data_IF_713606615469
#
_entry.id   IF_713606615469
#
_cell.length_a   1.000
_cell.length_b   1.000
_cell.length_c   1.000
_cell.angle_alpha   90.00
_cell.angle_beta   90.00
_cell.angle_gamma   90.00
#
_symmetry.space_group_name_H-M   'P 1'
#
loop_
_entity.id
_entity.type
_entity.pdbx_description
1 polymer ?
#
# COMPACT_ATOMS: atom_id res chain seq x y z
N UNK A 1 -7.07 10.05 -4.13
CA UNK A 1 -7.34 7.93 -3.72
C UNK A 1 -6.58 7.35 -4.22
N UNK A 2 -5.90 6.09 -3.97
CA UNK A 2 -4.58 5.69 -5.19
C UNK A 2 -5.19 4.73 -6.26
N UNK A 3 -6.34 4.53 -6.46
CA UNK A 3 -7.88 4.17 -7.56
C UNK A 3 -7.88 4.84 -8.53
N UNK A 4 -8.60 6.25 -7.66
CA UNK A 4 -8.59 7.51 -8.98
C UNK A 4 -7.95 8.21 -9.53
N UNK A 5 -6.85 7.67 -9.35
CA UNK A 5 -5.00 8.73 -9.49
C UNK A 5 -4.63 8.05 -10.83
N UNK A 6 -4.53 8.50 -11.49
CA UNK A 6 -3.48 8.08 -13.24
C UNK A 6 -3.24 9.09 -13.53
N UNK A 7 -1.62 8.35 -13.79
CA UNK A 7 -0.82 8.93 -14.71
C UNK A 7 -0.66 8.00 -15.93
N UNK A 8 -0.30 8.79 -16.88
CA UNK A 8 0.36 8.52 -18.67
C UNK A 8 1.84 8.17 -18.52
N UNK A 9 2.70 8.32 -17.08
CA UNK A 9 3.97 7.92 -17.13
C UNK A 9 4.02 6.25 -16.64
N UNK A 10 2.92 5.92 -16.23
CA UNK A 10 2.60 4.15 -16.06
C UNK A 10 2.86 3.84 -16.81
N UNK A 11 3.94 3.26 -17.69
CA UNK A 11 4.12 2.34 -18.93
C UNK A 11 5.75 1.81 -18.90
N UNK A 12 5.58 0.30 -18.89
CA UNK A 12 6.96 -0.25 -18.80
C UNK A 12 7.79 0.40 -19.34
N UNK A 13 7.56 0.45 -20.57
CA UNK A 13 8.49 1.33 -21.56
C UNK A 13 9.01 2.43 -21.31
N UNK A 14 8.57 3.55 -20.00
CA UNK A 14 9.37 4.51 -19.45
C UNK A 14 9.91 4.44 -18.14
N UNK A 15 9.22 3.35 -17.14
CA UNK A 15 9.17 3.39 -16.09
C UNK A 15 9.90 2.43 -15.45
N UNK A 16 9.97 1.03 -16.57
CA UNK A 16 10.54 -0.21 -16.27
C UNK A 16 9.50 -1.01 -16.10
N UNK A 17 9.84 -2.19 -16.21
CA UNK A 17 8.64 -3.25 -15.62
C UNK A 17 8.68 -3.37 -14.23
N UNK A 18 9.35 -3.70 -13.59
CA UNK A 18 9.83 -3.24 -11.94
C UNK A 18 8.69 -2.45 -11.70
N UNK A 19 8.99 -1.42 -11.70
CA UNK A 19 7.76 -0.47 -11.25
C UNK A 19 6.95 -0.44 -11.45
N UNK A 20 6.33 -1.03 -12.59
CA UNK A 20 5.20 -0.88 -13.44
C UNK A 20 4.27 -2.19 -13.05
N UNK A 21 4.64 -3.31 -12.64
CA UNK A 21 4.74 -4.42 -12.03
C UNK A 21 4.00 -3.95 -10.77
N UNK A 22 4.44 -3.42 -9.72
CA UNK A 22 5.12 -3.00 -8.45
C UNK A 22 3.48 -2.38 -8.41
N UNK A 23 3.43 -1.31 -8.96
CA UNK A 23 2.14 -0.53 -8.79
C UNK A 23 1.21 -0.89 -9.63
N UNK A 24 0.48 -1.98 -10.53
CA UNK A 24 -0.18 -2.58 -10.81
C UNK A 24 -0.28 -3.53 -10.04
N UNK A 25 0.48 -4.38 -9.36
CA UNK A 25 -0.05 -5.23 -8.10
C UNK A 25 -0.39 -4.62 -6.82
N UNK A 26 -0.26 -3.36 -6.80
CA UNK A 26 -0.64 -2.69 -5.54
C UNK A 26 -2.40 -2.56 -5.85
N UNK A 27 -2.62 -1.33 -6.88
CA UNK A 27 -3.68 -1.20 -7.74
C UNK A 27 -4.42 -2.45 -7.67
N UNK A 28 -4.53 -3.92 -7.83
CA UNK A 28 -5.33 -4.95 -7.85
C UNK A 28 -5.29 -5.35 -6.31
N UNK A 29 -4.21 -5.36 -5.56
CA UNK A 29 -4.68 -5.44 -4.25
C UNK A 29 -5.50 -4.38 -3.36
N UNK A 30 -5.30 -3.16 -4.06
CA UNK A 30 -6.61 -2.61 -3.21
C UNK A 30 -8.00 -2.55 -4.15
N UNK A 31 -8.12 -2.49 -5.13
CA UNK A 31 -9.52 -2.98 -5.92
C UNK A 31 -9.86 -4.33 -5.63
N UNK A 32 -9.60 -5.34 -4.96
CA UNK A 32 -9.48 -6.63 -4.33
C UNK A 32 -10.18 -6.44 -2.84
N UNK A 33 -9.77 -5.30 -2.27
CA UNK A 33 -9.88 -5.16 -1.30
C UNK A 33 -11.18 -4.11 -1.24
N UNK A 34 -11.57 -3.19 -1.87
CA UNK A 34 -12.86 -2.75 -2.30
C UNK A 34 -14.17 -3.23 -2.56
N UNK A 35 -13.32 -4.59 -3.24
CA UNK A 35 -14.71 -5.34 -3.48
C UNK A 35 -14.84 -6.44 -2.11
N UNK A 36 -14.70 -6.63 -1.57
CA UNK A 36 -14.55 -7.54 -0.77
C UNK A 36 -15.06 -6.37 0.86
N UNK A 37 -14.60 -5.37 0.55
CA UNK A 37 -15.07 -4.31 2.21
C UNK A 37 -16.56 -4.17 2.13
N UNK A 38 -17.62 -4.66 0.89
CA UNK A 38 -19.35 -4.74 1.33
C UNK A 38 -19.08 -5.95 1.86
N UNK A 39 -18.94 -7.22 1.29
CA UNK A 39 -18.98 -8.43 1.91
C UNK A 39 -18.38 -8.18 3.19
N UNK A 40 -17.44 -7.81 4.26
CA UNK A 40 -16.89 -7.72 5.28
C UNK A 40 -18.21 -6.40 6.13
N UNK A 41 -18.84 -5.33 5.56
CA UNK A 41 -19.36 -4.50 5.79
C UNK A 41 -20.90 -5.37 6.27
N UNK A 42 -21.07 -6.90 5.99
CA UNK A 42 -22.43 -7.21 6.01
C UNK A 42 -22.27 -8.53 6.71
N UNK A 43 -21.51 -9.54 6.13
CA UNK A 43 -21.02 -11.08 7.08
C UNK A 43 -20.23 -10.98 7.88
N UNK A 44 -19.25 -10.30 7.90
CA UNK A 44 -17.91 -10.27 8.79
C UNK A 44 -16.58 -10.81 8.00
N UNK A 45 -15.63 -10.46 9.08
CA UNK A 45 -14.40 -11.50 8.48
C UNK A 45 -14.00 -12.55 8.04
N UNK A 46 -14.86 -13.14 8.96
CA UNK A 46 -14.80 -14.64 9.44
C UNK A 46 -15.31 -15.30 8.62
N UNK A 47 -16.10 -14.72 7.38
CA UNK A 47 -16.73 -15.42 6.49
C UNK A 47 -16.12 -15.45 5.15
N UNK A 48 -14.40 -14.59 4.98
CA UNK A 48 -13.98 -14.96 4.32
C UNK A 48 -12.44 -16.02 4.13
N UNK A 49 -12.31 -16.34 2.76
CA UNK A 49 -11.36 -17.16 2.31
C UNK A 49 -10.33 -16.77 3.01
N UNK A 50 -9.40 -17.95 3.26
CA UNK A 50 -7.87 -17.37 3.70
C UNK A 50 -7.15 -16.39 3.05
N UNK A 51 -7.07 -16.79 1.63
CA UNK A 51 -6.77 -15.62 0.82
C UNK A 51 -6.90 -14.63 0.85
N UNK A 52 -8.58 -14.51 1.00
CA UNK A 52 -9.08 -12.98 0.45
C UNK A 52 -8.93 -12.33 2.27
N UNK A 53 -8.28 -12.82 3.71
CA UNK A 53 -8.12 -12.55 4.20
C UNK A 53 -6.92 -11.96 4.10
N UNK A 54 -5.90 -13.38 3.52
CA UNK A 54 -4.61 -12.49 3.56
C UNK A 54 -4.45 -11.28 2.79
N UNK A 55 -5.44 -11.38 1.97
CA UNK A 55 -5.53 -9.91 0.55
C UNK A 55 -5.77 -8.52 1.55
N UNK A 56 -7.03 -8.88 2.52
CA UNK A 56 -7.17 -7.80 3.11
C UNK A 56 -6.28 -7.15 4.33
N UNK A 57 -5.78 -8.09 4.59
CA UNK A 57 -4.49 -7.78 5.63
C UNK A 57 -3.25 -7.18 4.95
N UNK A 58 -2.77 -7.00 3.70
CA UNK A 58 -2.26 -7.02 2.99
C UNK A 58 -2.35 -5.45 2.23
N UNK A 59 -3.72 -4.85 1.76
CA UNK A 59 -4.32 -3.90 1.44
C UNK A 59 -3.85 -2.71 2.38
N UNK A 60 -4.92 -3.31 3.46
CA UNK A 60 -4.42 -2.72 4.81
C UNK A 60 -2.88 -1.94 5.19
N UNK A 61 -2.12 -2.55 5.12
CA UNK A 61 -0.87 -1.99 5.03
C UNK A 61 -0.38 -1.29 4.24
N UNK A 62 -0.74 -1.84 2.97
CA UNK A 62 -0.64 -1.05 1.86
C UNK A 62 -0.91 0.21 2.00
N UNK A 63 -2.43 0.73 2.12
CA UNK A 63 -3.61 2.05 2.74
C UNK A 63 -2.12 2.60 4.20
N UNK A 64 -2.24 2.14 4.67
CA UNK A 64 -0.90 2.72 5.76
C UNK A 64 0.22 3.12 4.92
N UNK A 65 0.95 2.23 4.36
CA UNK A 65 2.74 2.83 4.17
C UNK A 65 1.89 3.42 2.98
N UNK A 66 0.86 3.61 2.16
CA UNK A 66 0.79 4.93 1.49
C UNK A 66 1.10 6.52 2.14
N UNK A 67 0.61 6.43 3.74
CA UNK A 67 1.12 7.38 4.20
C UNK A 67 2.20 8.27 4.77
N UNK A 68 2.35 9.27 4.65
CA UNK A 68 4.17 9.74 4.91
C UNK A 68 4.44 10.63 5.62
N UNK A 69 4.88 10.88 6.34
CA UNK A 69 5.16 12.28 7.49
C UNK A 69 5.92 13.70 6.20
N UNK A 70 5.32 14.20 6.83
CA UNK A 70 5.47 15.47 5.51
C UNK A 70 6.08 16.89 6.35
N UNK A 71 7.46 17.07 5.69
CA UNK A 71 8.40 18.38 6.24
C UNK A 71 7.54 19.39 6.66
N UNK A 72 6.34 19.99 5.45
CA UNK A 72 5.84 20.94 5.70
C UNK A 72 4.56 20.94 6.96
N UNK A 73 4.20 20.00 7.05
CA UNK A 73 3.56 19.44 8.62
C UNK A 73 4.19 18.84 9.62
N UNK A 74 5.56 18.91 9.92
CA UNK A 74 5.96 18.91 11.49
C UNK A 74 5.98 20.04 12.45
N UNK A 75 5.71 21.10 11.94
CA UNK A 75 4.88 22.20 13.19
C UNK A 75 3.27 21.94 12.98
N UNK A 76 2.85 21.07 13.15
CA UNK A 76 1.25 20.76 13.28
C UNK A 76 1.58 19.32 13.65
N UNK A 77 2.37 18.52 13.55
CA UNK A 77 2.26 17.00 14.03
C UNK A 77 3.00 16.30 15.13
N UNK A 78 4.31 17.50 15.07
CA UNK A 78 5.86 16.93 16.00
C UNK A 78 6.40 15.66 15.39
N UNK A 79 6.03 15.53 14.17
CA UNK A 79 6.54 13.86 13.90
C UNK A 79 7.78 14.71 12.66
N UNK A 80 8.99 14.21 12.42
CA UNK A 80 9.58 14.96 11.41
C UNK A 80 9.26 13.68 10.16
N UNK A 81 9.40 15.08 8.63
CA UNK A 81 9.10 14.79 7.60
C UNK A 81 10.17 13.93 7.39
N UNK A 82 9.92 13.19 6.41
CA UNK A 82 10.74 12.06 5.66
C UNK A 82 10.62 11.95 3.86
N UNK A 83 11.66 12.16 3.69
CA UNK A 83 12.03 11.84 2.12
C UNK A 83 12.06 10.53 1.75
N UNK A 84 11.14 9.35 0.33
CA UNK A 84 11.51 8.58 0.18
C UNK A 84 11.69 8.56 -1.40
N UNK A 85 13.07 7.39 -1.61
CA UNK A 85 13.19 7.67 -2.41
C UNK A 85 12.84 6.51 -3.85
N UNK A 86 12.61 6.71 -5.03
CA UNK A 86 12.06 6.08 -5.54
C UNK A 86 12.23 4.40 -5.61
N UNK A 87 13.50 4.13 -5.47
CA UNK A 87 13.99 2.96 -5.01
C UNK A 87 13.58 2.53 -4.00
N UNK A 88 13.34 2.94 -2.88
CA UNK A 88 12.57 2.30 -1.71
C UNK A 88 11.44 2.46 -1.42
N UNK A 89 10.77 2.86 -1.89
CA UNK A 89 9.41 3.02 -2.90
C UNK A 89 8.80 1.79 -2.83
N UNK A 90 9.51 1.62 -4.51
CA UNK A 90 9.04 0.17 -5.53
C UNK A 90 9.74 -0.88 -4.24
N UNK A 91 10.98 -1.08 -3.48
CA UNK A 91 11.20 -2.07 -2.54
C UNK A 91 10.45 -2.20 -1.45
N UNK A 92 9.70 -1.27 -1.26
CA UNK A 92 8.84 -1.15 0.16
C UNK A 92 7.70 -1.94 -0.27
N UNK A 93 6.97 -1.26 -1.12
CA UNK A 93 5.41 -1.97 -1.95
C UNK A 93 6.06 -3.35 -2.38
N UNK A 94 7.01 -3.29 -3.19
CA UNK A 94 6.89 -4.73 -4.03
C UNK A 94 7.25 -5.97 -2.73
N UNK A 95 8.12 -5.99 -1.77
CA UNK A 95 8.18 -6.45 -0.46
C UNK A 95 6.85 -7.10 0.04
N UNK A 96 5.87 -5.98 0.33
CA UNK A 96 4.61 -6.06 0.51
C UNK A 96 3.98 -7.06 0.12
N UNK A 97 3.77 -6.57 -1.31
CA UNK A 97 3.05 -7.88 -2.35
C UNK A 97 3.39 -9.03 -2.24
N UNK A 98 4.75 -9.41 -1.81
CA UNK A 98 5.53 -10.61 -2.21
C UNK A 98 5.28 -11.74 -0.52
N UNK A 99 4.74 -10.90 0.49
CA UNK A 99 4.71 -11.35 1.57
C UNK A 99 5.50 -10.88 2.92
N UNK A 100 6.66 -10.41 2.20
CA UNK A 100 7.81 -10.14 3.12
C UNK A 100 7.77 -9.51 4.57
N UNK A 101 6.60 -8.97 4.70
CA UNK A 101 6.21 -7.69 5.81
C UNK A 101 5.02 -8.56 6.31
N UNK A 102 4.17 -9.95 6.29
CA UNK A 102 3.45 -10.48 6.57
C UNK A 102 3.04 -10.51 8.54
N UNK A 103 3.87 -11.12 8.91
CA UNK A 103 4.35 -10.98 10.17
C UNK A 103 4.04 -9.50 11.04
N UNK A 104 4.47 -8.52 10.01
CA UNK A 104 4.52 -6.91 11.12
C UNK A 104 2.84 -6.37 10.98
N UNK A 105 2.67 -5.80 12.24
CA UNK A 105 0.89 -5.37 12.44
C UNK A 105 1.28 -4.41 11.59
N UNK A 106 -0.22 -3.71 10.88
CA UNK A 106 -0.58 -2.82 9.88
C UNK A 106 -0.31 -1.78 10.68
N UNK A 107 -0.03 -0.96 12.01
CA UNK A 107 0.10 -0.14 12.87
C UNK A 107 1.97 0.28 12.54
N UNK A 108 2.71 -0.51 12.53
CA UNK A 108 4.04 -0.43 11.82
C UNK A 108 4.54 0.40 10.18
N UNK A 109 3.23 0.42 9.36
CA UNK A 109 3.46 1.08 8.21
C UNK A 109 2.54 2.18 8.32
N UNK A 110 2.12 2.84 9.48
CA UNK A 110 1.69 4.15 9.50
C UNK A 110 2.36 5.08 9.40
N UNK A 111 2.40 6.11 9.10
CA UNK A 111 3.16 7.46 9.43
C UNK A 111 4.92 7.19 9.16
N UNK A 112 5.59 6.25 8.15
CA UNK A 112 6.84 5.68 8.34
C UNK A 112 7.00 6.36 6.99
N UNK A 113 8.80 6.47 6.67
CA UNK A 113 9.19 6.53 5.30
C UNK A 113 9.73 5.20 4.53
N UNK A 114 10.83 5.04 5.02
CA UNK A 114 10.56 3.34 4.54
C UNK A 114 10.58 2.09 5.31
N UNK A 115 10.39 0.91 4.53
CA UNK A 115 10.59 -0.39 5.68
C UNK A 115 11.72 -0.87 5.70
#
# INVERSE_FOLDING_TARGET
DPLDSTSRQLDPLLIGNEHYDTARGVQNVLQRYKELKDIIAILGMDELSEEDKLTVARARKIERFLSQPFHVAEIFTGAPGKYVSLKDTIAGFKGILAGDYDDLPEQAFYMVGTI
#
